data_IF_137847074343
#
_entry.id   IF_137847074343
#
_cell.length_a   1.000
_cell.length_b   1.000
_cell.length_c   1.000
_cell.angle_alpha   90.00
_cell.angle_beta   90.00
_cell.angle_gamma   90.00
#
_symmetry.space_group_name_H-M   'P 1'
#
loop_
_entity.id
_entity.type
_entity.pdbx_description
1 polymer ?
#
# COMPACT_ATOMS: atom_id res chain seq x y z
N UNK A 1 -17.33 -12.89 -12.40
CA UNK A 1 -16.52 -13.62 -12.63
C UNK A 1 -15.12 -12.16 -11.92
N UNK A 2 -14.76 -12.22 -10.77
CA UNK A 2 -13.55 -11.49 -10.83
C UNK A 2 -12.20 -12.17 -11.31
N UNK A 3 -11.53 -11.53 -12.42
CA UNK A 3 -10.29 -12.06 -12.88
C UNK A 3 -9.31 -12.33 -11.98
N UNK A 4 -9.28 -13.84 -11.42
CA UNK A 4 -8.36 -13.98 -10.45
C UNK A 4 -7.01 -13.53 -10.86
N UNK A 5 -6.28 -12.68 -9.49
CA UNK A 5 -5.04 -12.21 -9.99
C UNK A 5 -4.37 -13.34 -9.32
N UNK A 6 -3.21 -13.63 -10.96
CA UNK A 6 -2.32 -14.49 -11.34
C UNK A 6 -1.14 -14.41 -10.16
N UNK A 7 -0.50 -15.47 -9.69
CA UNK A 7 0.51 -15.82 -8.75
C UNK A 7 1.59 -14.66 -8.43
N UNK A 8 1.97 -13.86 -9.69
CA UNK A 8 2.81 -12.95 -9.94
C UNK A 8 2.40 -11.76 -9.79
N UNK A 9 1.36 -11.55 -9.80
CA UNK A 9 0.37 -10.61 -9.30
C UNK A 9 0.63 -10.06 -7.70
N UNK A 10 -0.25 -11.13 -7.18
CA UNK A 10 -0.16 -11.24 -5.77
C UNK A 10 1.46 -11.38 -5.17
N UNK A 11 2.07 -12.05 -5.63
CA UNK A 11 3.67 -12.00 -5.13
C UNK A 11 4.18 -10.53 -5.04
N UNK A 12 4.12 -9.70 -6.44
CA UNK A 12 4.13 -8.53 -6.10
C UNK A 12 3.29 -7.24 -5.35
N UNK A 13 2.16 -7.49 -5.35
CA UNK A 13 0.97 -6.67 -3.83
C UNK A 13 1.69 -7.57 -2.66
N UNK A 14 2.52 -8.39 -2.11
CA UNK A 14 2.86 -9.00 -0.80
C UNK A 14 4.81 -7.97 -0.97
N UNK A 15 4.85 -8.26 -2.04
CA UNK A 15 5.97 -7.24 -1.84
C UNK A 15 6.11 -5.93 -1.84
N UNK A 16 5.39 -5.33 -2.61
CA UNK A 16 4.90 -3.83 -2.09
C UNK A 16 4.46 -3.67 -1.14
N UNK A 17 3.81 -4.19 -0.34
CA UNK A 17 3.08 -4.46 1.23
C UNK A 17 3.92 -4.60 2.36
N UNK A 18 5.23 -5.12 2.21
CA UNK A 18 6.48 -5.56 3.02
C UNK A 18 6.93 -4.51 3.00
N UNK A 19 7.85 -3.83 1.82
CA UNK A 19 8.54 -2.68 1.47
C UNK A 19 7.40 -1.61 1.72
N UNK A 20 6.44 -1.12 1.87
CA UNK A 20 5.80 -0.26 2.42
C UNK A 20 5.94 -0.05 4.31
N UNK A 21 5.64 -1.84 4.65
CA UNK A 21 5.36 -1.60 6.02
C UNK A 21 7.11 -1.71 6.97
N UNK A 22 7.70 -2.00 6.43
CA UNK A 22 9.71 -2.14 6.78
C UNK A 22 9.82 -0.37 6.46
N UNK A 23 9.18 0.57 5.78
CA UNK A 23 9.53 1.79 5.81
C UNK A 23 9.35 2.98 7.42
N UNK A 24 10.35 3.68 7.27
CA UNK A 24 10.25 4.59 8.35
C UNK A 24 9.00 4.89 8.72
N UNK A 25 8.62 5.37 7.69
CA UNK A 25 7.48 6.54 7.52
C UNK A 25 6.47 5.47 8.22
N UNK A 26 6.25 4.45 8.03
CA UNK A 26 4.81 3.53 8.51
C UNK A 26 4.82 3.65 10.10
N UNK A 27 6.30 3.33 10.66
CA UNK A 27 6.39 3.21 12.24
C UNK A 27 6.42 4.26 12.48
N UNK A 28 6.34 5.48 11.96
CA UNK A 28 5.96 6.66 12.59
C UNK A 28 5.01 7.16 12.44
N UNK A 29 4.09 6.88 11.59
CA UNK A 29 2.85 7.42 10.99
C UNK A 29 1.69 6.59 12.37
N UNK A 30 1.26 7.22 13.24
CA UNK A 30 0.43 6.37 14.85
C UNK A 30 -1.30 6.30 14.06
N UNK A 31 -1.32 6.72 13.05
CA UNK A 31 -2.91 6.75 12.36
C UNK A 31 -2.82 6.12 11.48
N UNK A 32 -2.08 5.27 11.03
CA UNK A 32 -2.54 3.61 9.77
C UNK A 32 -1.81 2.36 10.02
N UNK A 33 -2.71 1.92 10.58
CA UNK A 33 -2.57 0.48 10.71
C UNK A 33 -1.98 -0.48 9.21
N UNK A 34 -1.79 -1.43 9.38
CA UNK A 34 -1.20 -2.07 8.52
C UNK A 34 -1.94 -2.38 7.70
N UNK A 35 -3.02 -3.02 8.36
CA UNK A 35 -4.62 -3.41 7.55
C UNK A 35 -4.89 -2.63 6.71
N UNK A 36 -4.62 -1.14 6.84
CA UNK A 36 -5.46 -0.02 6.53
C UNK A 36 -4.39 0.75 5.25
N UNK A 37 -3.19 0.28 5.18
CA UNK A 37 -2.03 0.11 4.42
C UNK A 37 -2.50 -0.98 3.24
N UNK A 38 -2.54 -2.17 3.75
CA UNK A 38 -2.86 -3.03 2.97
C UNK A 38 -4.48 -2.85 2.18
N UNK A 39 -5.43 -2.41 3.09
CA UNK A 39 -6.49 -2.50 2.23
C UNK A 39 -6.14 -1.04 1.22
N UNK A 40 -5.28 0.06 1.33
CA UNK A 40 -5.23 1.15 0.39
C UNK A 40 -4.65 0.15 -0.77
N UNK A 41 -3.64 -0.29 -0.71
CA UNK A 41 -2.64 -0.98 -1.98
C UNK A 41 -3.96 -1.66 -2.80
N UNK A 42 -4.55 -2.97 -2.17
CA UNK A 42 -5.39 -3.51 -2.74
C UNK A 42 -6.88 -2.88 -3.40
N UNK A 43 -7.02 -1.42 -2.90
CA UNK A 43 -8.10 -0.59 -3.39
C UNK A 43 -7.40 0.08 -5.24
N UNK A 44 -6.45 0.15 -4.90
CA UNK A 44 -5.74 1.14 -6.40
C UNK A 44 -5.09 -0.70 -7.05
N UNK A 45 -4.87 -1.57 -6.73
CA UNK A 45 -4.97 -2.58 -7.62
C UNK A 45 -5.90 -2.78 -8.07
N UNK A 46 -7.31 -2.69 -7.38
CA UNK A 46 -8.73 -3.16 -7.77
C UNK A 46 -9.52 -2.51 -8.72
N UNK A 47 -8.65 -0.90 -8.85
CA UNK A 47 -9.52 0.20 -9.66
C UNK A 47 -8.47 0.27 -11.05
N UNK A 48 -7.43 -0.67 -11.03
CA UNK A 48 -6.88 -1.54 -12.65
C UNK A 48 -5.39 -0.71 -12.67
N UNK A 49 -4.70 -0.30 -11.57
CA UNK A 49 -3.41 0.03 -11.35
C UNK A 49 -3.11 -0.78 -11.35
N UNK A 50 -1.73 -1.70 -12.31
CA UNK A 50 -0.72 -2.46 -12.24
C UNK A 50 0.86 -2.37 -12.31
N UNK A 51 0.63 -0.95 -11.93
CA UNK A 51 2.20 -0.42 -11.38
C UNK A 51 2.08 -0.15 -10.01
N UNK A 52 3.02 -1.59 -9.66
CA UNK A 52 3.57 -1.57 -8.50
C UNK A 52 4.49 -0.77 -7.31
N UNK A 53 5.02 0.29 -8.63
CA UNK A 53 5.79 0.98 -8.10
C UNK A 53 4.88 2.51 -8.12
N UNK A 54 4.29 2.74 -8.76
CA UNK A 54 3.12 3.99 -8.21
C UNK A 54 2.54 3.36 -7.32
N UNK A 55 1.67 2.19 -7.00
CA UNK A 55 0.56 2.17 -5.52
C UNK A 55 2.01 1.65 -3.91
N UNK A 56 2.97 1.64 -4.51
CA UNK A 56 3.77 1.79 -3.58
C UNK A 56 4.20 3.26 -3.09
N UNK A 57 4.26 4.41 -3.95
CA UNK A 57 4.61 5.78 -4.44
C UNK A 57 3.19 6.41 -3.79
N UNK A 58 2.39 6.17 -3.87
CA UNK A 58 1.22 6.35 -3.63
C UNK A 58 0.44 6.23 -1.99
N UNK A 59 0.97 4.76 -1.16
CA UNK A 59 1.13 4.54 -0.34
C UNK A 59 1.95 5.01 0.62
N UNK A 60 3.02 5.23 0.26
CA UNK A 60 4.27 6.75 0.75
C UNK A 60 3.56 7.73 1.41
N UNK A 61 2.79 8.18 0.09
CA UNK A 61 2.40 9.54 0.31
C UNK A 61 1.32 9.84 1.17
N UNK A 62 0.04 9.26 1.53
CA UNK A 62 -0.75 8.36 2.23
C UNK A 62 -0.21 8.35 4.17
N UNK A 63 0.83 7.48 3.81
CA UNK A 63 1.23 7.84 5.32
C UNK A 63 1.85 9.06 5.70
N UNK A 64 2.55 10.16 4.42
CA UNK A 64 3.46 10.98 5.02
C UNK A 64 2.37 12.47 5.76
N UNK A 65 0.84 12.08 4.50
CA UNK A 65 -0.29 12.81 4.95
C UNK A 65 -0.54 12.73 5.91
N UNK A 66 -1.43 11.42 6.90
CA UNK A 66 -1.56 10.86 7.70
C UNK A 66 -0.45 11.27 8.94
N UNK A 67 0.56 11.60 9.01
CA UNK A 67 1.75 11.87 10.13
C UNK A 67 1.29 13.50 9.87
N UNK A 68 1.30 14.22 9.02
CA UNK A 68 1.41 15.27 9.53
C UNK A 68 0.04 15.75 10.11
N UNK A 69 -1.43 14.89 9.98
CA UNK A 69 -2.75 15.13 10.28
C UNK A 69 -2.28 14.66 11.76
N UNK A 70 -1.60 13.87 12.45
CA UNK A 70 -1.29 13.77 13.43
C UNK A 70 -0.23 14.52 14.62
N UNK A 71 0.29 15.55 13.97
CA UNK A 71 0.94 16.50 14.62
C UNK A 71 0.38 18.41 14.89
#
# INVERSE_FOLDING_TARGET
MIPAYDTSTLARLRQTLDDVLADPRFRRSQSMSALDVAQYILSEAAQGERDFDRIKISALNALDISLREAA
#
